data_IF_572873181542
#
_entry.id   IF_572873181542
#
_cell.length_a   1.000
_cell.length_b   1.000
_cell.length_c   1.000
_cell.angle_alpha   90.00
_cell.angle_beta   90.00
_cell.angle_gamma   90.00
#
_symmetry.space_group_name_H-M   'P 1'
#
loop_
_entity.id
_entity.type
_entity.pdbx_description
1 polymer ?
#
# COMPACT_ATOMS: atom_id res chain seq x y z
N UNK A 1 8.19 16.38 -6.13
CA UNK A 1 9.47 16.02 -5.58
C UNK A 1 9.21 15.18 -6.70
N UNK A 2 9.28 13.81 -6.88
CA UNK A 2 9.21 13.11 -7.57
C UNK A 2 10.10 13.21 -9.32
N UNK A 3 9.60 14.60 -9.69
CA UNK A 3 9.82 14.67 -10.55
C UNK A 3 10.98 15.80 -10.60
N UNK A 4 12.05 16.07 -9.77
CA UNK A 4 12.79 17.01 -9.27
C UNK A 4 13.59 16.24 -9.35
N UNK A 5 13.91 14.84 -8.77
CA UNK A 5 14.60 13.93 -9.05
C UNK A 5 14.33 12.77 -9.63
N UNK A 6 14.26 12.69 -10.62
CA UNK A 6 13.71 11.24 -11.48
C UNK A 6 14.62 10.46 -11.29
N UNK A 7 15.96 10.42 -11.68
CA UNK A 7 17.05 9.45 -11.90
C UNK A 7 16.63 8.64 -10.28
N UNK A 8 16.43 9.18 -9.35
CA UNK A 8 16.33 8.02 -8.16
C UNK A 8 14.99 7.79 -7.54
N UNK A 9 13.95 7.49 -8.88
CA UNK A 9 12.36 7.51 -8.41
C UNK A 9 12.32 6.10 -8.06
N UNK A 10 13.34 4.81 -8.02
CA UNK A 10 13.00 4.07 -7.23
C UNK A 10 12.84 3.82 -5.69
N UNK A 11 14.27 5.41 -5.03
CA UNK A 11 13.94 5.30 -3.56
C UNK A 11 12.64 6.37 -3.42
N UNK A 12 12.60 7.24 -4.28
CA UNK A 12 11.59 8.28 -3.68
C UNK A 12 10.28 8.23 -3.42
N UNK A 13 9.69 6.94 -4.97
CA UNK A 13 8.35 6.41 -5.07
C UNK A 13 7.99 5.72 -3.84
N UNK A 14 8.72 4.81 -2.92
CA UNK A 14 8.13 3.80 -1.85
C UNK A 14 8.41 5.08 -0.16
N UNK A 15 8.94 6.92 -0.54
CA UNK A 15 9.26 6.95 0.82
C UNK A 15 8.12 7.97 0.52
N UNK A 16 7.29 8.63 -1.01
CA UNK A 16 6.45 9.58 -0.81
C UNK A 16 4.99 8.30 -0.47
N UNK A 17 5.04 7.24 -0.81
CA UNK A 17 3.94 6.11 -0.62
C UNK A 17 3.91 5.53 1.12
N UNK A 18 4.70 5.66 1.22
CA UNK A 18 5.16 5.21 2.69
C UNK A 18 4.27 6.40 3.63
N UNK A 19 5.17 7.66 3.30
CA UNK A 19 4.61 8.98 4.01
C UNK A 19 3.18 9.52 3.70
N UNK A 20 2.71 9.09 3.20
CA UNK A 20 1.01 9.02 2.88
C UNK A 20 0.27 7.88 3.46
N UNK A 21 0.91 6.95 3.27
CA UNK A 21 0.24 6.50 4.13
C UNK A 21 -0.13 6.21 5.37
N UNK A 22 1.41 6.60 5.89
CA UNK A 22 1.46 6.46 7.48
C UNK A 22 0.62 7.82 7.90
N UNK A 23 0.53 8.50 7.22
CA UNK A 23 -0.25 9.65 7.72
C UNK A 23 -2.27 9.39 7.12
N UNK A 24 -2.14 8.91 6.41
CA UNK A 24 -3.90 8.73 6.01
C UNK A 24 -4.21 7.70 6.83
N UNK A 25 -3.31 6.39 7.08
CA UNK A 25 -3.51 4.99 8.11
C UNK A 25 -4.81 3.98 6.71
N UNK A 26 -4.27 4.53 5.20
CA UNK A 26 -4.94 3.38 4.49
C UNK A 26 -3.67 3.64 3.77
N UNK A 27 -3.36 2.03 2.29
CA UNK A 27 -3.01 1.92 1.64
C UNK A 27 -3.18 2.42 -0.06
N UNK A 28 -4.64 2.80 0.28
CA UNK A 28 -5.26 3.54 -0.78
C UNK A 28 -4.59 4.70 -1.43
N UNK A 29 -4.17 5.67 -0.60
CA UNK A 29 -3.12 6.96 -1.16
C UNK A 29 -1.92 6.90 -2.64
N UNK A 30 -2.05 4.82 -2.50
CA UNK A 30 -0.94 4.70 -3.38
C UNK A 30 -1.79 5.20 -4.95
N UNK A 31 -2.91 5.07 -5.15
CA UNK A 31 -3.46 5.00 -6.70
C UNK A 31 -3.49 6.65 -7.05
N UNK A 32 -2.79 7.77 -5.98
CA UNK A 32 -2.74 8.87 -6.38
C UNK A 32 -1.15 9.18 -7.06
N UNK A 33 -0.16 8.13 -6.55
CA UNK A 33 1.09 8.42 -6.85
C UNK A 33 1.67 7.16 -7.85
N UNK A 34 0.97 6.53 -8.10
CA UNK A 34 1.26 5.42 -9.59
C UNK A 34 1.39 6.28 -10.83
N UNK A 35 0.63 7.08 -10.85
CA UNK A 35 0.62 6.84 -12.31
C UNK A 35 2.03 8.25 -12.57
N UNK A 36 1.84 8.96 -11.51
CA UNK A 36 3.34 9.91 -11.41
C UNK A 36 4.24 8.87 -11.36
N UNK A 37 4.25 7.93 -10.51
CA UNK A 37 5.58 7.16 -10.74
C UNK A 37 5.88 6.80 -11.99
N UNK A 38 4.94 6.12 -12.67
CA UNK A 38 5.09 5.22 -14.04
C UNK A 38 5.94 6.18 -15.12
N UNK A 39 5.06 7.78 -15.14
CA UNK A 39 5.08 8.43 -15.93
C UNK A 39 6.71 9.03 -16.03
N UNK A 40 6.85 9.15 -15.02
CA UNK A 40 8.20 9.85 -14.27
C UNK A 40 9.54 8.60 -14.33
N UNK A 41 9.16 7.65 -13.92
CA UNK A 41 10.34 6.18 -14.20
C UNK A 41 10.46 6.01 -15.93
N UNK A 42 9.28 5.73 -16.76
CA UNK A 42 9.29 5.66 -17.65
C UNK A 42 10.40 7.00 -19.00
N UNK A 43 9.69 8.38 -18.10
CA UNK A 43 9.98 9.25 -18.97
C UNK A 43 11.80 9.37 -18.59
N UNK A 44 12.67 8.33 -17.59
CA UNK A 44 13.73 8.68 -17.52
C UNK A 44 14.76 7.25 -18.01
N UNK A 45 13.69 6.71 -18.88
CA UNK A 45 14.37 5.14 -19.48
C UNK A 45 14.66 3.99 -18.01
N UNK A 46 14.17 4.65 -16.72
CA UNK A 46 13.89 3.37 -15.94
C UNK A 46 12.62 2.59 -15.98
N UNK A 47 13.36 1.38 -16.01
CA UNK A 47 12.02 0.44 -15.80
C UNK A 47 10.88 0.38 -14.74
N UNK A 48 9.47 1.18 -15.25
CA UNK A 48 8.21 1.44 -13.94
C UNK A 48 8.03 0.20 -12.99
N UNK A 49 8.60 -0.96 -13.83
CA UNK A 49 8.06 -2.29 -12.57
C UNK A 49 8.71 -1.51 -11.96
N UNK A 50 10.01 -1.81 -11.34
CA UNK A 50 11.39 -1.37 -10.17
C UNK A 50 10.85 -0.34 -9.11
N UNK A 51 10.56 0.74 -9.26
CA UNK A 51 10.10 1.98 -8.20
C UNK A 51 8.25 1.68 -8.01
N UNK A 52 7.54 1.27 -9.64
CA UNK A 52 5.74 0.36 -8.88
C UNK A 52 6.07 0.13 -7.88
N UNK A 53 6.72 -1.35 -8.11
CA UNK A 53 6.87 -2.37 -7.51
C UNK A 53 7.15 -2.15 -5.43
N UNK A 54 7.84 -1.45 -5.56
CA UNK A 54 8.32 -1.09 -3.84
C UNK A 54 7.68 0.03 -3.58
N UNK A 55 6.41 0.86 -4.13
CA UNK A 55 5.65 1.70 -3.73
C UNK A 55 4.63 1.13 -3.02
N UNK A 56 4.04 0.03 -4.45
CA UNK A 56 2.96 -0.83 -3.88
C UNK A 56 3.08 -1.54 -2.34
N UNK A 57 4.20 -1.79 -2.56
CA UNK A 57 4.57 -2.34 -1.20
C UNK A 57 4.93 -1.82 0.07
N UNK A 58 5.15 -0.18 0.11
CA UNK A 58 5.61 0.34 0.94
C UNK A 58 4.01 1.01 1.50
N UNK A 59 3.02 1.15 0.57
CA UNK A 59 1.88 1.44 0.65
C UNK A 59 0.94 0.56 1.67
N UNK A 60 1.42 -0.86 1.31
CA UNK A 60 0.91 -1.90 2.21
C UNK A 60 1.37 -2.05 3.37
N UNK A 61 2.88 -2.35 3.75
CA UNK A 61 3.68 -1.99 5.05
C UNK A 61 3.51 -1.08 6.13
N UNK A 62 3.58 0.43 5.29
CA UNK A 62 3.48 1.52 6.01
C UNK A 62 1.90 1.51 6.98
N UNK A 63 0.66 0.87 6.57
CA UNK A 63 0.10 0.80 7.78
C UNK A 63 0.26 -0.04 8.83
N UNK A 64 0.97 -1.18 8.96
CA UNK A 64 1.56 -1.35 10.23
C UNK A 64 2.47 -0.29 10.90
N UNK A 65 2.57 0.64 10.46
CA UNK A 65 3.48 1.93 11.15
C UNK A 65 2.38 3.13 11.77
N UNK A 66 1.18 2.97 11.09
CA UNK A 66 0.41 4.69 10.97
C UNK A 66 -0.44 4.26 12.27
N UNK A 67 -0.39 5.37 12.98
CA UNK A 67 -0.79 5.82 13.92
C UNK A 67 -2.30 5.91 14.24
N UNK A 68 -3.04 6.10 13.07
CA UNK A 68 -4.16 6.25 12.92
C UNK A 68 -5.09 5.03 12.21
N UNK A 69 -4.23 3.84 11.75
CA UNK A 69 -4.70 2.62 11.44
C UNK A 69 -5.68 1.67 12.19
N UNK A 70 -6.55 1.15 11.52
CA UNK A 70 -7.35 0.24 12.12
C UNK A 70 -6.38 -1.16 12.66
N UNK A 71 -5.51 -1.37 12.12
CA UNK A 71 -4.67 -2.25 12.47
C UNK A 71 -3.79 -2.27 13.58
N UNK A 72 -3.25 -1.11 13.55
CA UNK A 72 -2.43 -0.74 14.71
C UNK A 72 -2.89 -0.06 16.11
N UNK A 73 -4.29 0.49 16.13
CA UNK A 73 -5.18 0.66 17.23
C UNK A 73 -5.83 -0.62 17.75
N UNK A 74 -6.20 -1.63 16.81
CA UNK A 74 -6.38 -2.89 17.43
C UNK A 74 -5.49 -3.53 18.27
N UNK A 75 -4.55 -3.61 17.69
CA UNK A 75 -3.26 -4.52 18.33
C UNK A 75 -2.79 -4.03 19.07
N UNK A 76 -2.70 -2.56 19.56
CA UNK A 76 -1.96 -1.72 20.31
C UNK A 76 -2.72 -2.01 21.73
N UNK A 77 -4.11 -2.23 21.28
CA UNK A 77 -5.21 -2.76 22.34
C UNK A 77 -4.94 -4.15 23.37
N UNK A 78 -4.68 -4.84 22.16
CA UNK A 78 -4.23 -6.42 22.51
C UNK A 78 -2.93 -6.22 23.23
N UNK A 79 -2.19 -5.34 23.01
CA UNK A 79 -0.90 -5.67 23.81
C UNK A 79 -0.18 -4.85 25.27
N UNK A 80 -1.26 -3.84 24.99
CA UNK A 80 -2.00 -3.11 26.93
C UNK A 80 -1.74 -4.07 27.68
N UNK A 81 -2.28 -4.54 27.96
CA UNK A 81 -2.29 -5.84 29.25
C UNK A 81 -1.16 -6.74 29.27
N UNK A 82 -0.06 -6.68 28.30
CA UNK A 82 1.21 -7.40 28.41
C UNK A 82 2.36 -6.49 28.36
N UNK A 83 2.11 -5.21 28.78
CA UNK A 83 3.35 -3.98 29.47
C UNK A 83 3.51 -3.24 27.74
N UNK A 84 3.29 -3.55 26.70
CA UNK A 84 3.42 -2.88 25.51
C UNK A 84 2.27 -1.61 25.11
N UNK A 85 2.95 -0.16 25.37
CA UNK A 85 1.54 0.72 24.82
C UNK A 85 1.91 0.75 23.46
N UNK A 86 0.62 1.56 22.67
CA UNK A 86 1.05 2.03 21.80
C UNK A 86 1.83 3.08 21.63
N UNK A 87 2.90 4.00 22.39
CA UNK A 87 3.97 5.09 21.64
C UNK A 87 4.65 3.96 21.41
N UNK A 88 5.17 3.12 21.96
CA UNK A 88 6.26 1.93 21.79
C UNK A 88 6.00 0.97 20.86
N UNK A 89 4.62 0.38 20.63
CA UNK A 89 4.74 -0.31 18.95
C UNK A 89 4.73 0.68 18.29
N UNK A 90 4.45 1.53 18.12
CA UNK A 90 4.83 2.75 16.72
C UNK A 90 6.77 3.05 16.95
N UNK A 91 6.81 3.13 18.01
CA UNK A 91 8.65 3.59 18.22
C UNK A 91 9.54 2.44 17.30
N UNK A 92 8.61 0.83 17.51
CA UNK A 92 8.88 -0.39 16.59
C UNK A 92 8.57 0.04 15.51
N UNK A 93 7.66 -0.04 15.59
CA UNK A 93 7.07 -0.31 13.72
C UNK A 93 7.35 0.55 12.73
N UNK A 94 7.64 2.38 12.74
CA UNK A 94 7.91 3.11 12.14
C UNK A 94 9.61 2.94 11.84
N UNK A 95 10.65 3.26 12.33
CA UNK A 95 11.82 2.92 11.64
C UNK A 95 11.89 1.57 11.08
N UNK A 96 11.27 0.40 11.58
CA UNK A 96 11.32 -0.78 11.26
C UNK A 96 10.98 -1.29 9.72
N UNK A 97 9.61 -0.70 9.40
CA UNK A 97 8.99 -0.60 8.21
C UNK A 97 9.64 -0.14 7.44
N UNK A 98 10.15 1.24 7.39
CA UNK A 98 10.84 2.38 7.02
C UNK A 98 12.11 1.88 6.28
N UNK A 99 13.29 1.33 6.97
CA UNK A 99 14.19 1.01 6.87
C UNK A 99 14.08 -0.22 5.66
N UNK A 100 12.91 -1.19 6.32
CA UNK A 100 13.09 -2.66 5.57
C UNK A 100 12.22 -2.47 4.18
N UNK A 101 11.54 -0.98 3.80
CA UNK A 101 11.12 -0.66 2.41
C UNK A 101 12.63 0.00 2.00
N UNK A 102 13.31 0.55 2.64
CA UNK A 102 14.67 1.36 2.00
C UNK A 102 15.29 -0.03 1.09
N UNK A 103 15.37 -0.89 2.37
CA UNK A 103 16.16 -2.25 1.50
C UNK A 103 15.56 -3.12 0.39
N UNK A 104 13.99 -3.29 0.83
CA UNK A 104 13.49 -3.87 -0.87
C UNK A 104 13.32 -2.94 -2.05
N UNK A 105 13.45 -1.32 -1.72
CA UNK A 105 14.02 -0.15 -2.81
C UNK A 105 15.22 -0.75 -3.13
N UNK A 106 16.35 -0.89 -2.67
CA UNK A 106 17.40 -1.37 -2.72
C UNK A 106 17.28 -3.01 -3.88
N UNK A 107 16.25 -3.98 -3.47
CA UNK A 107 16.77 -4.92 -3.93
C UNK A 107 15.20 -4.41 -5.51
N UNK A 108 14.80 -4.08 -5.51
CA UNK A 108 14.30 -3.67 -6.47
C UNK A 108 15.18 -2.77 -7.52
N UNK A 109 15.85 -2.35 -7.27
CA UNK A 109 16.45 -1.52 -8.40
C UNK A 109 17.33 -2.18 -9.42
N UNK A 110 17.36 -3.56 -8.42
CA UNK A 110 18.46 -4.44 -9.64
C UNK A 110 17.40 -5.33 -10.28
N UNK A 111 16.21 -5.51 -10.18
CA UNK A 111 15.87 -6.31 -10.93
C UNK A 111 15.14 -5.92 -12.39
N UNK A 112 14.97 -7.41 -12.94
CA UNK A 112 14.72 -6.66 -14.45
C UNK A 112 15.64 -6.15 -15.37
N UNK A 113 15.72 -6.73 -16.28
CA UNK A 113 16.58 -6.10 -17.87
C UNK A 113 15.86 -4.19 -17.55
N UNK A 114 17.26 -3.95 -18.12
CA UNK A 114 16.73 -2.20 -18.67
C UNK A 114 15.65 -1.92 -19.29
N UNK A 115 14.93 -0.80 -19.24
CA UNK A 115 13.95 -0.63 -19.95
C UNK A 115 13.60 -0.76 -21.55
N UNK A 116 15.22 -0.60 -21.82
CA UNK A 116 15.66 -0.24 -23.15
C UNK A 116 16.24 -1.79 -23.65
N UNK A 117 16.31 -2.61 -22.99
CA UNK A 117 16.14 -3.90 -23.21
C UNK A 117 14.92 -5.08 -23.08
N UNK A 118 13.83 -4.57 -22.69
CA UNK A 118 12.56 -5.32 -22.35
C UNK A 118 12.19 -5.57 -23.88
N UNK A 119 12.04 -6.59 -24.13
CA UNK A 119 11.30 -6.96 -26.01
C UNK A 119 10.00 -6.63 -25.66
N UNK A 120 9.25 -6.69 -24.44
CA UNK A 120 7.53 -6.11 -24.40
C UNK A 120 7.25 -4.74 -24.40
N UNK A 121 8.33 -3.93 -24.27
CA UNK A 121 8.84 -2.50 -23.98
C UNK A 121 8.71 -2.21 -25.67
N UNK A 122 9.60 -2.64 -26.11
CA UNK A 122 10.59 -2.67 -27.93
C UNK A 122 9.38 -3.10 -28.47
N UNK A 123 8.11 -4.16 -28.04
CA UNK A 123 7.23 -4.25 -29.29
C UNK A 123 6.11 -3.62 -29.04
N UNK A 124 5.66 -3.15 -27.97
CA UNK A 124 4.83 -1.64 -27.22
C UNK A 124 5.28 -0.19 -28.50
N UNK A 125 6.60 -0.30 -28.36
CA UNK A 125 6.92 0.83 -28.69
C UNK A 125 6.62 1.16 -30.25
N UNK A 126 7.43 0.10 -30.62
CA UNK A 126 7.13 -0.60 -32.24
C UNK A 126 5.52 0.14 -32.75
N UNK A 127 4.49 -0.75 -31.79
CA UNK A 127 3.47 -0.15 -32.35
C UNK A 127 2.72 0.79 -31.75
N UNK A 128 3.12 1.11 -31.65
CA UNK A 128 2.98 2.94 -31.44
C UNK A 128 2.09 2.96 -30.16
N UNK A 129 2.37 2.09 -29.22
CA UNK A 129 0.94 1.31 -27.95
C UNK A 129 1.68 3.04 -26.53
N UNK A 130 3.08 2.96 -26.93
CA UNK A 130 3.64 3.70 -26.09
C UNK A 130 3.89 5.15 -26.40
N UNK A 131 3.15 6.08 -25.32
CA UNK A 131 3.62 7.66 -25.69
C UNK A 131 4.38 8.26 -24.62
N UNK A 132 5.90 8.36 -25.59
CA UNK A 132 7.17 8.48 -25.33
C UNK A 132 6.65 10.46 -25.02
N UNK A 133 6.20 11.20 -23.59
CA UNK A 133 5.97 12.31 -23.66
C UNK A 133 7.44 12.87 -24.15
N UNK A 134 8.17 12.86 -24.81
CA UNK A 134 9.12 13.56 -25.23
C UNK A 134 9.39 14.83 -24.95
N UNK A 135 9.42 15.79 -23.90
CA UNK A 135 9.84 17.25 -23.12
C UNK A 135 8.95 18.12 -23.61
N UNK A 136 7.89 17.68 -24.26
CA UNK A 136 6.62 18.94 -24.35
C UNK A 136 6.49 19.33 -23.07
N UNK A 137 6.94 20.75 -22.46
CA UNK A 137 6.52 21.57 -21.54
C UNK A 137 5.49 21.36 -21.43
N UNK A 138 4.65 20.48 -20.39
CA UNK A 138 3.34 20.72 -20.41
C UNK A 138 2.88 21.68 -20.22
N UNK A 139 2.27 22.54 -20.78
CA UNK A 139 1.54 24.07 -20.84
C UNK A 139 0.47 23.51 -19.07
N UNK A 140 1.54 24.16 -18.12
CA UNK A 140 0.89 23.82 -16.66
C UNK A 140 -0.47 24.76 -16.77
N UNK A 141 -1.65 24.38 -17.17
CA UNK A 141 -2.99 25.07 -17.30
C UNK A 141 -2.70 26.08 -15.41
N UNK A 142 -3.25 27.04 -15.56
CA UNK A 142 -3.44 28.14 -14.68
C UNK A 142 -4.18 27.74 -13.96
N UNK A 143 -5.21 26.70 -14.06
CA UNK A 143 -5.76 26.24 -13.10
C UNK A 143 -5.21 25.10 -12.00
N UNK A 144 -4.45 24.41 -12.63
CA UNK A 144 -3.05 23.47 -12.04
C UNK A 144 -2.97 23.61 -10.66
N UNK A 145 -2.56 24.35 -10.14
CA UNK A 145 -2.38 25.00 -9.35
C UNK A 145 -3.57 24.93 -7.82
N UNK A 146 -4.60 25.66 -8.14
CA UNK A 146 -5.86 25.65 -7.87
C UNK A 146 -6.39 24.03 -7.61
N UNK A 147 -6.39 23.33 -8.37
CA UNK A 147 -7.04 21.89 -8.27
C UNK A 147 -6.13 21.28 -7.42
N UNK A 148 -4.93 21.22 -7.77
CA UNK A 148 -3.27 20.74 -6.15
C UNK A 148 -4.04 21.26 -5.14
N UNK A 149 -4.12 22.51 -4.61
CA UNK A 149 -4.47 22.71 -2.99
C UNK A 149 -5.72 22.54 -2.83
N UNK A 150 -7.01 22.10 -3.60
CA UNK A 150 -7.75 21.71 -3.19
C UNK A 150 -7.98 20.39 -2.97
N UNK A 151 -7.24 19.32 -3.48
CA UNK A 151 -6.51 17.96 -3.74
C UNK A 151 -6.18 17.85 -1.77
N UNK A 152 -5.21 18.25 -1.99
CA UNK A 152 -4.00 18.68 -1.19
C UNK A 152 -4.84 19.20 0.38
N UNK A 153 -6.11 20.06 0.13
CA UNK A 153 -6.69 20.34 1.30
C UNK A 153 -7.88 19.08 1.67
N UNK A 154 -8.56 18.47 1.06
CA UNK A 154 -9.01 17.43 1.00
C UNK A 154 -8.27 16.05 1.76
N UNK A 155 -6.74 15.84 1.25
CA UNK A 155 -6.27 15.05 2.06
C UNK A 155 -5.97 15.70 3.40
N UNK A 156 -5.41 16.40 3.92
CA UNK A 156 -5.39 16.99 5.00
C UNK A 156 -6.58 16.90 5.81
N UNK A 157 -7.70 17.31 5.27
CA UNK A 157 -9.38 17.61 5.96
C UNK A 157 -9.38 15.92 6.09
N UNK A 158 -9.03 14.74 5.69
CA UNK A 158 -9.28 13.45 5.73
C UNK A 158 -9.07 12.48 6.61
N UNK A 159 -7.33 13.11 6.55
CA UNK A 159 -6.22 12.67 7.95
C UNK A 159 -6.69 13.43 9.34
N UNK A 160 -6.99 14.51 9.16
CA UNK A 160 -7.34 15.25 10.23
C UNK A 160 -8.94 14.57 10.85
N UNK A 161 -9.23 14.02 10.37
CA UNK A 161 -11.00 13.40 10.65
C UNK A 161 -10.60 11.84 10.92
N UNK A 162 -9.58 11.54 10.15
CA UNK A 162 -9.61 10.35 10.68
C UNK A 162 -8.43 9.96 12.11
N UNK A 163 -7.86 10.68 12.39
CA UNK A 163 -7.03 11.58 13.56
C UNK A 163 -8.48 11.41 14.63
N UNK A 164 -8.74 12.60 14.65
CA UNK A 164 -10.33 12.50 15.34
C UNK A 164 -10.84 11.66 15.83
N UNK A 165 -11.88 10.68 14.69
CA UNK A 165 -11.99 9.28 14.81
C UNK A 165 -11.44 8.00 15.84
N UNK A 166 -10.10 8.36 15.80
CA UNK A 166 -9.36 7.33 16.14
C UNK A 166 -8.79 7.31 17.80
N UNK A 167 -9.78 5.83 18.47
CA UNK A 167 -9.77 5.90 19.46
C UNK A 167 -8.50 6.20 20.35
N UNK A 168 -7.49 6.52 19.93
CA UNK A 168 -6.06 6.84 20.32
C UNK A 168 -6.29 8.62 20.77
N UNK A 169 -7.15 9.35 19.97
CA UNK A 169 -7.65 10.55 20.11
C UNK A 169 -8.88 11.25 20.84
N UNK A 170 -9.68 10.26 20.58
CA UNK A 170 -10.73 10.59 20.92
C UNK A 170 -11.52 11.58 20.81
N UNK A 171 -11.16 12.65 19.78
CA UNK A 171 -11.83 13.61 20.05
C UNK A 171 -13.68 13.85 19.45
N UNK A 172 -14.14 12.22 18.76
CA UNK A 172 -15.31 12.28 18.32
C UNK A 172 -15.55 10.39 18.68
N UNK A 173 -16.37 10.78 19.61
CA UNK A 173 -16.76 9.09 20.27
C UNK A 173 -17.61 8.49 19.50
N UNK A 174 -18.70 9.20 18.56
CA UNK A 174 -19.49 8.57 17.59
C UNK A 174 -19.52 9.34 16.47
N UNK A 175 -18.39 9.15 15.52
CA UNK A 175 -18.65 9.49 14.11
C UNK A 175 -20.11 9.31 13.36
N UNK A 176 -20.69 10.30 12.29
CA UNK A 176 -21.54 9.94 11.51
C UNK A 176 -21.22 9.25 10.41
N UNK A 177 -19.99 9.21 9.88
CA UNK A 177 -19.18 8.58 8.50
C UNK A 177 -18.20 7.98 9.83
N UNK A 178 -17.64 6.53 9.14
CA UNK A 178 -16.55 5.98 9.09
C UNK A 178 -15.29 6.56 8.47
N UNK A 179 -13.98 5.69 8.51
CA UNK A 179 -13.33 6.48 7.76
C UNK A 179 -13.22 6.37 6.39
N UNK A 180 -14.06 4.88 6.14
CA UNK A 180 -13.98 4.58 4.40
C UNK A 180 -14.68 5.48 3.62
N UNK A 181 -15.80 5.49 4.56
CA UNK A 181 -16.73 6.85 4.03
C UNK A 181 -16.57 8.00 3.99
N UNK A 182 -15.62 8.71 5.00
CA UNK A 182 -15.15 9.92 4.73
C UNK A 182 -14.55 10.34 3.78
N UNK A 183 -13.27 8.86 3.64
CA UNK A 183 -12.48 9.37 2.37
C UNK A 183 -13.27 9.21 1.05
N UNK A 184 -14.57 8.72 1.15
CA UNK A 184 -14.96 8.37 -0.18
C UNK A 184 -15.57 9.95 -0.65
N UNK A 185 -16.32 10.37 0.66
CA UNK A 185 -17.29 11.60 0.26
C UNK A 185 -16.51 12.65 0.30
N UNK A 186 -15.31 12.77 0.59
CA UNK A 186 -14.45 13.94 0.78
C UNK A 186 -13.74 13.97 -0.46
N UNK A 187 -13.25 13.14 -0.87
CA UNK A 187 -12.47 12.62 -2.01
C UNK A 187 -13.92 13.17 -3.21
N UNK A 188 -15.33 12.91 -3.60
CA UNK A 188 -15.59 12.87 -4.70
C UNK A 188 -16.27 14.51 -4.22
N UNK A 189 -16.48 15.00 -3.60
CA UNK A 189 -16.66 16.18 -2.88
C UNK A 189 -15.35 17.49 -3.32
N UNK A 190 -13.99 16.44 -3.48
CA UNK A 190 -13.27 17.44 -3.81
C UNK A 190 -13.19 17.41 -5.28
N UNK A 191 -13.24 16.39 -6.24
CA UNK A 191 -13.24 16.00 -7.57
C UNK A 191 -14.82 17.20 -8.14
N UNK A 192 -15.55 16.96 -7.34
CA UNK A 192 -16.97 18.21 -7.74
C UNK A 192 -16.49 19.95 -7.36
N UNK A 193 -15.48 19.88 -6.52
CA UNK A 193 -14.92 21.48 -6.54
C UNK A 193 -14.18 21.54 -7.14
N UNK A 194 -12.91 20.53 -7.61
CA UNK A 194 -11.99 20.85 -8.65
C UNK A 194 -12.88 21.30 -9.93
N UNK A 195 -13.63 20.16 -11.00
CA UNK A 195 -14.68 20.34 -11.96
C UNK A 195 -14.96 21.56 -12.01
N UNK A 196 -15.72 22.32 -11.17
CA UNK A 196 -16.51 23.70 -10.91
C UNK A 196 -15.61 24.53 -11.00
N UNK A 197 -14.58 24.71 -9.91
CA UNK A 197 -14.09 25.81 -9.73
C UNK A 197 -12.60 25.90 -10.52
N UNK A 198 -12.33 24.97 -11.50
CA UNK A 198 -11.47 24.77 -12.49
C UNK A 198 -11.55 25.20 -14.05
N UNK A 199 -13.17 25.21 -13.93
CA UNK A 199 -13.88 24.71 -15.04
C UNK A 199 -13.95 23.95 -16.47
N UNK A 200 -13.46 22.57 -15.69
CA UNK A 200 -12.99 21.52 -16.16
C UNK A 200 -13.93 20.82 -17.18
N UNK A 201 -14.28 20.42 -18.36
CA UNK A 201 -14.54 19.81 -19.16
C UNK A 201 -15.19 18.11 -18.72
N UNK A 202 -16.29 18.20 -18.02
CA UNK A 202 -16.80 17.17 -17.55
C UNK A 202 -17.03 15.65 -18.25
N UNK A 203 -16.96 16.04 -19.68
CA UNK A 203 -16.85 15.30 -20.32
C UNK A 203 -15.99 14.51 -21.11
N UNK A 204 -14.73 15.27 -20.86
CA UNK A 204 -13.23 14.98 -21.77
C UNK A 204 -12.50 14.10 -20.12
N UNK A 205 -13.59 13.78 -18.68
CA UNK A 205 -12.88 13.18 -17.74
C UNK A 205 -12.61 11.45 -18.44
N UNK A 206 -13.86 11.07 -18.84
CA UNK A 206 -13.47 9.60 -19.09
C UNK A 206 -12.82 9.19 -20.55
N UNK A 207 -12.14 10.45 -21.20
CA UNK A 207 -11.38 10.02 -22.04
C UNK A 207 -9.83 10.43 -21.25
N UNK A 208 -9.70 10.49 -20.96
CA UNK A 208 -8.30 10.58 -19.84
C UNK A 208 -7.68 9.24 -19.45
N UNK A 209 -6.80 9.48 -19.88
CA UNK A 209 -5.88 7.69 -19.63
C UNK A 209 -5.54 7.33 -18.15
N UNK A 210 -5.88 8.48 -17.11
CA UNK A 210 -5.94 7.89 -15.95
C UNK A 210 -7.04 7.74 -15.19
N UNK A 211 -8.15 8.24 -15.82
CA UNK A 211 -9.40 7.91 -15.25
C UNK A 211 -9.64 6.68 -15.95
N UNK A 212 -9.33 6.33 -16.98
CA UNK A 212 -9.59 4.90 -17.84
C UNK A 212 -8.90 3.68 -17.03
N UNK A 213 -7.40 3.67 -16.72
CA UNK A 213 -6.79 2.83 -15.64
C UNK A 213 -7.19 3.16 -15.04
N UNK A 214 -7.70 3.73 -13.84
CA UNK A 214 -8.68 3.97 -12.31
C UNK A 214 -10.34 3.01 -12.59
N UNK A 215 -10.61 2.92 -13.82
CA UNK A 215 -11.98 2.57 -14.07
C UNK A 215 -11.53 0.85 -14.30
N UNK A 216 -10.56 0.39 -14.68
CA UNK A 216 -10.21 -0.86 -15.58
C UNK A 216 -9.74 -1.49 -13.60
N UNK A 217 -9.06 -0.66 -12.85
CA UNK A 217 -9.06 -1.17 -11.55
C UNK A 217 -9.92 -1.39 -10.35
N UNK A 218 -10.73 -0.62 -10.77
CA UNK A 218 -11.92 -0.53 -9.92
C UNK A 218 -13.29 -1.94 -10.68
N UNK A 219 -12.87 -2.42 -11.84
CA UNK A 219 -13.84 -3.57 -12.59
C UNK A 219 -13.20 -4.89 -12.25
N UNK A 220 -11.78 -5.25 -12.17
CA UNK A 220 -10.76 -5.78 -11.69
C UNK A 220 -10.95 -5.80 -10.44
N UNK A 221 -10.81 -5.05 -9.49
CA UNK A 221 -11.27 -4.89 -8.41
C UNK A 221 -12.97 -5.86 -7.24
N UNK A 222 -14.03 -5.14 -7.98
CA UNK A 222 -15.22 -5.62 -8.07
C UNK A 222 -15.63 -7.53 -8.55
N UNK A 223 -14.56 -7.43 -9.42
CA UNK A 223 -14.17 -8.94 -10.00
C UNK A 223 -13.66 -9.64 -9.08
N UNK A 224 -12.36 -9.36 -8.69
CA UNK A 224 -11.50 -10.59 -8.41
C UNK A 224 -11.49 -10.47 -6.76
N UNK A 225 -11.66 -9.19 -6.34
CA UNK A 225 -11.14 -9.01 -4.67
C UNK A 225 -12.44 -9.21 -4.28
N UNK A 226 -13.86 -9.29 -4.75
CA UNK A 226 -14.58 -9.73 -4.52
C UNK A 226 -15.21 -11.50 -4.56
N UNK A 227 -14.83 -11.95 -5.40
CA UNK A 227 -14.84 -13.83 -5.69
C UNK A 227 -13.67 -13.94 -4.23
N UNK A 228 -12.43 -13.04 -3.90
CA UNK A 228 -11.22 -13.63 -3.32
C UNK A 228 -12.05 -13.51 -1.39
N UNK A 229 -12.67 -12.61 -1.25
CA UNK A 229 -13.61 -12.17 0.06
C UNK A 229 -14.54 -12.96 0.18
N UNK A 230 -15.27 -13.31 -0.79
CA UNK A 230 -16.64 -14.53 -0.48
C UNK A 230 -15.74 -15.57 -0.36
N UNK A 231 -15.03 -16.05 -0.86
CA UNK A 231 -14.10 -17.62 -0.75
C UNK A 231 -13.73 -17.43 0.67
N UNK A 232 -12.90 -16.04 1.18
CA UNK A 232 -12.03 -16.29 2.33
C UNK A 232 -13.38 -16.17 3.28
N UNK A 233 -14.25 -15.20 3.44
CA UNK A 233 -15.51 -15.24 4.33
C UNK A 233 -15.82 -16.54 4.83
N UNK A 234 -16.29 -17.36 3.63
CA UNK A 234 -16.62 -18.57 3.91
C UNK A 234 -15.84 -19.40 4.50
N UNK A 235 -14.53 -19.53 4.57
CA UNK A 235 -13.68 -20.20 5.07
C UNK A 235 -12.77 -19.71 6.24
N UNK A 236 -13.33 -18.24 6.72
CA UNK A 236 -12.48 -18.05 7.89
C UNK A 236 -12.51 -19.00 9.33
N UNK A 237 -13.05 -19.26 9.75
CA UNK A 237 -13.45 -19.95 10.65
C UNK A 237 -12.39 -21.24 10.85
N UNK A 238 -12.26 -22.10 9.53
CA UNK A 238 -11.21 -22.90 9.29
C UNK A 238 -9.80 -22.90 9.21
N UNK A 239 -10.14 -21.26 8.53
CA UNK A 239 -8.28 -20.52 8.55
C UNK A 239 -7.89 -20.42 9.26
N UNK A 240 -9.09 -19.96 10.64
CA UNK A 240 -8.18 -19.41 12.36
C UNK A 240 -8.38 -21.05 12.99
N UNK A 241 -9.19 -21.98 12.94
CA UNK A 241 -8.59 -23.35 13.38
C UNK A 241 -7.17 -23.88 13.03
N UNK A 242 -6.85 -23.92 11.61
CA UNK A 242 -5.49 -24.35 10.95
C UNK A 242 -4.15 -23.35 11.71
N UNK A 243 -4.55 -22.17 11.41
CA UNK A 243 -3.63 -21.10 12.04
C UNK A 243 -3.40 -21.20 13.79
N UNK A 244 -4.29 -21.51 14.24
CA UNK A 244 -4.42 -21.66 15.98
C UNK A 244 -3.44 -22.49 15.71
N UNK A 245 -3.83 -24.22 15.86
CA UNK A 245 -3.81 -25.02 15.80
C UNK A 245 -1.81 -24.83 15.87
N UNK A 246 -1.14 -24.49 14.72
CA UNK A 246 -0.23 -24.52 13.95
C UNK A 246 0.87 -23.51 15.10
N UNK A 247 0.26 -22.22 15.45
CA UNK A 247 0.85 -21.35 16.27
C UNK A 247 0.66 -22.08 17.81
N UNK A 248 -0.20 -22.96 18.18
CA UNK A 248 -0.05 -23.86 19.72
C UNK A 248 1.26 -24.31 19.24
N UNK A 249 1.43 -25.56 18.40
CA UNK A 249 2.91 -26.26 17.96
C UNK A 249 3.96 -25.35 18.05
N UNK A 250 4.11 -24.25 17.26
CA UNK A 250 4.90 -23.60 17.00
C UNK A 250 4.66 -21.62 16.78
N UNK A 251 4.72 -21.30 17.83
CA UNK A 251 4.19 -20.66 18.28
C UNK A 251 5.32 -18.85 17.50
N UNK A 252 6.49 -19.41 17.30
CA UNK A 252 7.85 -18.99 16.38
C UNK A 252 7.62 -18.62 15.14
N UNK A 253 6.62 -19.35 14.48
CA UNK A 253 6.26 -19.18 13.13
C UNK A 253 5.07 -18.40 13.42
N UNK A 254 4.84 -17.30 14.04
CA UNK A 254 3.68 -16.62 14.00
C UNK A 254 3.85 -15.73 12.67
N UNK A 255 5.15 -14.70 12.28
CA UNK A 255 5.17 -14.00 10.74
C UNK A 255 5.02 -14.87 9.43
N UNK A 256 5.17 -16.38 9.61
CA UNK A 256 4.76 -16.99 8.48
C UNK A 256 3.31 -17.02 8.68
N UNK A 257 2.67 -17.47 9.90
CA UNK A 257 1.47 -17.86 9.70
C UNK A 257 0.42 -16.53 9.42
N UNK A 258 1.02 -15.46 10.07
CA UNK A 258 0.57 -13.85 9.42
C UNK A 258 0.61 -13.42 8.20
N UNK A 259 1.74 -13.73 7.59
CA UNK A 259 2.08 -13.70 6.42
C UNK A 259 1.05 -14.25 4.74
N UNK A 260 0.83 -15.64 5.40
CA UNK A 260 0.33 -16.63 4.70
C UNK A 260 -1.67 -15.78 4.79
N UNK A 261 -1.61 -15.92 5.95
CA UNK A 261 -3.40 -15.75 6.80
C UNK A 261 -3.35 -14.24 5.35
N UNK A 262 -2.55 -13.11 5.67
CA UNK A 262 -2.97 -11.80 5.21
C UNK A 262 -2.93 -11.77 4.24
N UNK A 263 -2.06 -12.90 3.00
CA UNK A 263 -2.39 -12.92 1.57
C UNK A 263 -3.41 -12.78 1.20
N UNK A 264 -4.70 -14.06 2.27
CA UNK A 264 -5.65 -14.70 1.78
C UNK A 264 -6.88 -13.72 2.46
N UNK A 265 -6.50 -12.86 3.52
CA UNK A 265 -7.79 -12.16 4.17
C UNK A 265 -7.91 -10.70 3.38
N UNK A 266 -6.58 -10.61 2.54
CA UNK A 266 -6.54 -8.60 1.97
C UNK A 266 -6.92 -7.96 2.63
N UNK A 267 -6.35 -7.85 4.38
CA UNK A 267 -6.67 -6.91 5.29
C UNK A 267 -5.44 -6.95 6.63
N UNK A 268 -5.06 -6.19 6.58
CA UNK A 268 -3.87 -6.08 7.39
C UNK A 268 -5.15 -6.17 9.01
N UNK A 269 -5.59 -5.36 9.32
CA UNK A 269 -6.66 -5.07 10.16
C UNK A 269 -7.48 -6.52 10.25
N UNK A 270 -7.91 -6.90 9.33
CA UNK A 270 -8.38 -8.39 9.68
C UNK A 270 -8.04 -9.54 10.41
N UNK A 271 -6.51 -9.55 9.53
CA UNK A 271 -5.67 -10.46 9.60
C UNK A 271 -5.24 -10.07 11.37
N UNK A 272 -5.21 -9.12 11.97
CA UNK A 272 -4.73 -8.76 13.26
C UNK A 272 -5.28 -9.12 14.16
N UNK A 273 -6.80 -8.87 14.19
CA UNK A 273 -7.95 -9.17 14.79
C UNK A 273 -8.26 -10.71 14.78
N UNK A 274 -8.30 -11.29 13.67
CA UNK A 274 -7.94 -12.54 13.25
C UNK A 274 -7.06 -13.74 14.49
N UNK A 275 -6.10 -13.39 14.74
CA UNK A 275 -5.00 -13.89 14.45
C UNK A 275 -4.39 -13.52 15.94
N UNK A 276 -4.13 -12.43 15.90
CA UNK A 276 -3.20 -11.87 17.19
C UNK A 276 -3.80 -12.50 18.76
N UNK A 277 -5.17 -12.16 18.73
CA UNK A 277 -5.51 -12.34 20.14
C UNK A 277 -5.18 -13.67 20.53
N UNK A 278 -5.81 -14.69 19.04
CA UNK A 278 -5.64 -16.23 19.81
C UNK A 278 -3.54 -17.03 20.28
N UNK A 279 -2.74 -16.00 19.11
CA UNK A 279 -1.36 -16.11 19.21
C UNK A 279 -1.23 -15.78 20.78
N UNK A 280 -1.65 -14.41 21.58
CA UNK A 280 -1.23 -14.06 22.46
C UNK A 280 -1.74 -14.62 23.82
N UNK A 281 -3.15 -15.38 23.54
CA UNK A 281 -3.73 -16.16 24.13
C UNK A 281 -3.00 -17.44 25.01
N UNK A 282 -1.93 -18.15 23.84
CA UNK A 282 -1.34 -19.15 23.70
C UNK A 282 0.15 -19.00 24.26
N UNK A 283 0.39 -17.90 24.39
CA UNK A 283 1.18 -17.24 25.80
C UNK A 283 2.36 -16.60 24.23
N UNK A 284 2.29 -16.38 23.02
CA UNK A 284 3.27 -16.14 22.84
C UNK A 284 3.67 -14.43 23.00
N UNK A 285 4.83 -14.50 22.88
CA UNK A 285 6.04 -13.53 23.54
C UNK A 285 5.74 -12.27 23.05
N UNK A 286 5.08 -10.56 23.59
CA UNK A 286 4.73 -9.53 22.71
C UNK A 286 5.76 -9.28 22.09
N UNK A 287 7.12 -9.58 22.35
CA UNK A 287 8.07 -8.90 21.43
C UNK A 287 7.90 -9.75 20.15
N UNK A 288 7.63 -11.22 20.11
CA UNK A 288 7.51 -12.08 18.79
C UNK A 288 6.59 -11.57 18.12
N UNK A 289 5.02 -10.74 18.84
CA UNK A 289 4.16 -11.15 18.27
C UNK A 289 4.70 -9.09 17.51
N UNK A 290 5.16 -8.38 17.98
CA UNK A 290 5.04 -6.86 17.39
C UNK A 290 6.25 -7.51 16.41
N UNK A 291 7.08 -8.07 16.19
CA UNK A 291 7.91 -8.49 15.63
C UNK A 291 7.59 -8.84 13.97
N UNK A 292 6.68 -9.67 14.34
CA UNK A 292 5.78 -10.26 13.66
C UNK A 292 4.84 -9.72 12.59
N UNK A 293 4.16 -8.39 13.15
CA UNK A 293 3.64 -7.74 12.93
C UNK A 293 3.37 -7.08 11.47
N UNK A 294 4.34 -6.57 11.06
CA UNK A 294 4.89 -6.32 9.87
C UNK A 294 4.45 -7.22 8.59
N UNK A 295 4.63 -8.95 9.06
CA UNK A 295 3.78 -9.98 8.04
C UNK A 295 2.31 -9.74 7.72
N UNK A 296 1.17 -9.04 8.71
CA UNK A 296 0.24 -9.20 8.19
C UNK A 296 0.09 -7.91 6.71
N UNK A 297 0.87 -7.41 6.37
CA UNK A 297 1.07 -6.61 5.20
C UNK A 297 1.29 -7.47 3.89
N UNK A 298 1.53 -8.80 3.51
CA UNK A 298 1.96 -9.87 2.67
C UNK A 298 0.79 -9.54 1.42
N UNK A 299 -0.15 -8.75 1.34
CA UNK A 299 -1.13 -8.63 0.05
C UNK A 299 -0.83 -8.68 -1.25
N UNK A 300 0.66 -8.04 -1.58
CA UNK A 300 1.04 -7.87 -2.85
C UNK A 300 1.45 -9.84 -3.30
N UNK A 301 1.32 -10.80 -2.57
CA UNK A 301 1.79 -12.00 -2.70
C UNK A 301 1.01 -12.81 -3.82
N UNK A 302 -0.22 -12.22 -3.82
CA UNK A 302 -1.36 -12.65 -4.96
C UNK A 302 -1.48 -11.56 -5.75
N UNK A 303 -1.26 -11.70 -6.95
CA UNK A 303 -1.42 -10.80 -7.81
C UNK A 303 -3.03 -10.03 -8.31
N UNK A 304 -3.82 -9.92 -7.43
CA UNK A 304 -5.16 -9.39 -7.16
C UNK A 304 -5.29 -8.40 -6.37
N UNK A 305 -4.29 -7.70 -5.63
CA UNK A 305 -4.42 -6.87 -4.69
C UNK A 305 -4.83 -5.27 -5.92
N UNK A 306 -5.49 -4.79 -5.10
CA UNK A 306 -6.34 -3.57 -5.74
C UNK A 306 -5.36 -2.53 -6.32
N UNK A 307 -4.38 -2.02 -5.54
CA UNK A 307 -2.85 -1.32 -5.68
C UNK A 307 -2.30 -1.78 -6.32
N UNK A 308 -1.72 -3.20 -6.45
CA UNK A 308 -0.93 -4.09 -7.60
C UNK A 308 -1.40 -3.97 -8.61
N UNK A 309 -2.89 -4.49 -8.87
CA UNK A 309 -3.40 -4.11 -10.10
C UNK A 309 -3.28 -3.17 -10.86
N UNK A 310 -3.74 -2.01 -10.02
CA UNK A 310 -3.87 -0.30 -10.58
C UNK A 310 -1.92 0.06 -11.46
N UNK A 311 -1.31 -0.55 -10.43
CA UNK A 311 0.53 -0.16 -10.96
C UNK A 311 0.57 -1.10 -12.36
N UNK A 312 -0.05 -2.40 -12.26
CA UNK A 312 0.36 -2.76 -13.68
C UNK A 312 -0.43 -2.29 -14.95
N UNK A 313 -1.88 -1.47 -14.60
CA UNK A 313 -2.52 -0.95 -15.94
C UNK A 313 -1.92 0.45 -15.88
N UNK A 314 -1.56 0.78 -14.77
CA UNK A 314 -0.97 2.28 -14.91
C UNK A 314 0.42 2.35 -16.11
N UNK A 315 1.27 1.21 -15.88
CA UNK A 315 2.44 0.78 -16.54
C UNK A 315 2.03 0.45 -18.47
N UNK A 316 2.17 1.24 -18.97
CA UNK A 316 1.97 1.62 -20.59
C UNK A 316 3.37 0.52 -21.11
N UNK A 317 4.25 0.58 -20.33
CA UNK A 317 5.66 -0.22 -21.19
C UNK A 317 5.55 -1.68 -21.16
N UNK A 318 4.46 -2.04 -20.19
CA UNK A 318 4.21 -3.29 -20.11
C UNK A 318 5.34 -4.38 -18.96
N UNK A 319 6.04 -3.57 -18.15
CA UNK A 319 7.52 -4.02 -17.43
C UNK A 319 6.74 -4.33 -16.14
N UNK A 320 5.65 -3.77 -15.77
CA UNK A 320 4.80 -4.23 -14.63
C UNK A 320 3.72 -5.00 -15.26
N UNK A 321 4.13 -6.65 -15.01
CA UNK A 321 3.65 -7.31 -15.28
C UNK A 321 3.30 -8.44 -15.03
N UNK A 322 2.13 -9.60 -14.72
CA UNK A 322 1.62 -10.38 -14.67
C UNK A 322 2.27 -11.83 -15.03
N UNK A 323 3.26 -12.84 -14.57
CA UNK A 323 3.88 -13.49 -15.83
C UNK A 323 2.87 -14.36 -16.15
N UNK A 324 3.32 -15.74 -16.19
CA UNK A 324 3.08 -17.23 -16.38
C UNK A 324 2.36 -17.69 -15.05
N UNK A 325 3.02 -17.28 -14.18
CA UNK A 325 2.74 -18.34 -12.94
C UNK A 325 2.52 -17.20 -11.56
N UNK A 326 1.57 -17.36 -11.21
CA UNK A 326 1.51 -16.76 -9.81
C UNK A 326 1.91 -15.47 -9.34
N UNK A 327 2.99 -16.08 -8.55
CA UNK A 327 4.14 -15.19 -7.88
C UNK A 327 5.23 -14.55 -8.80
N UNK A 328 5.00 -15.19 -10.40
CA UNK A 328 6.11 -14.37 -11.08
C UNK A 328 5.66 -12.96 -11.95
N UNK A 329 4.86 -12.16 -10.60
CA UNK A 329 5.27 -10.51 -10.92
C UNK A 329 6.35 -9.69 -10.04
N UNK A 330 6.68 -8.60 -10.18
CA UNK A 330 7.82 -7.31 -9.80
C UNK A 330 7.68 -6.98 -8.35
N UNK A 331 6.14 -7.56 -7.90
CA UNK A 331 6.27 -7.16 -6.29
C UNK A 331 6.47 -8.31 -5.49
N UNK A 332 6.83 -9.40 -5.62
CA UNK A 332 6.99 -10.84 -5.03
C UNK A 332 8.68 -10.42 -4.07
N UNK A 333 9.13 -10.53 -4.97
CA UNK A 333 10.41 -10.80 -4.30
C UNK A 333 10.77 -9.27 -3.40
N UNK A 334 10.48 -8.09 -3.67
CA UNK A 334 10.57 -6.77 -3.00
C UNK A 334 9.97 -6.69 -1.70
N UNK A 335 8.45 -7.12 -1.89
CA UNK A 335 7.57 -7.30 -0.36
C UNK A 335 7.97 -8.17 0.21
N UNK A 336 8.38 -9.50 -0.57
CA UNK A 336 8.74 -10.50 0.73
C UNK A 336 10.68 -10.29 1.79
N UNK A 337 10.97 -9.65 0.65
CA UNK A 337 12.26 -8.95 1.46
C UNK A 337 11.78 -7.44 2.76
N UNK A 338 11.19 -7.17 1.80
CA UNK A 338 10.87 -6.04 3.02
C UNK A 338 10.11 -6.36 3.72
N UNK A 339 9.08 -7.41 4.04
CA UNK A 339 8.08 -8.16 5.24
C UNK A 339 9.50 -8.54 6.01
N UNK A 340 10.62 -9.43 5.16
CA UNK A 340 11.39 -10.31 5.77
C UNK A 340 12.35 -9.23 6.72
N UNK A 341 12.64 -8.18 6.00
CA UNK A 341 13.43 -7.17 6.94
C UNK A 341 13.14 -6.27 8.41
N UNK A 342 11.46 -6.45 7.73
CA UNK A 342 10.55 -5.68 8.77
C UNK A 342 11.17 -6.27 10.50
N UNK A 343 9.95 -7.77 9.77
CA UNK A 343 10.20 -8.19 10.75
C UNK A 343 11.50 -8.64 12.09
N UNK A 344 13.21 -8.97 11.10
CA UNK A 344 14.71 -9.19 11.66
C UNK A 344 14.47 -7.85 12.37
N UNK A 345 14.82 -6.90 11.84
CA UNK A 345 14.58 -5.14 12.47
C UNK A 345 13.32 -5.47 13.52
N UNK A 346 12.31 -5.62 13.45
CA UNK A 346 11.21 -5.91 14.43
C UNK A 346 12.09 -6.58 16.08
N UNK A 347 12.27 -7.53 15.77
CA UNK A 347 13.25 -8.44 16.95
C UNK A 347 14.14 -7.33 17.32
N UNK A 348 15.33 -6.70 16.47
CA UNK A 348 16.23 -5.88 16.75
C UNK A 348 16.04 -5.12 17.39
N UNK A 349 15.20 -3.99 17.67
CA UNK A 349 14.58 -2.89 17.94
C UNK A 349 13.13 -3.22 19.09
N UNK A 350 12.76 -3.76 18.93
CA UNK A 350 11.94 -4.74 20.36
C UNK A 350 12.68 -5.11 21.35
N UNK A 351 13.68 -5.54 20.66
CA UNK A 351 14.49 -6.32 22.04
C UNK A 351 15.54 -5.13 22.88
N UNK A 352 15.31 -3.92 22.52
CA UNK A 352 15.48 -2.69 23.24
C UNK A 352 14.39 -1.93 23.76
N UNK A 353 13.47 -2.44 23.29
CA UNK A 353 12.45 -1.65 23.88
C UNK A 353 11.09 -2.06 24.93
N UNK A 354 11.25 -3.45 24.26
CA UNK A 354 10.74 -4.27 25.46
C UNK A 354 11.55 -5.08 25.69
#
# INVERSE_FOLDING_TARGET
FLRKHPERITFYAPIVTFLMTLMAGTGHTAFSTLPVIAEVAKGQGVRPSRPLSIAVVASQIAITASPISAAVVAFAAMLHPFGVDYLTLLAICIPTTFIACMIGAFVANFMGCELKDDPEYQERLEKGLIKLNTEAKREILPTAKKATFIFLGAIAFVVCYAAAISGSVGLIENPALGRNEAIMTVMLAAAAAIVMSCKIDAGKIPAAATFRSGMTACVCVLGVAWLGSTFVNAHVDGIKEVAGALLADYPWMLALVLFFASMLLYSQGATTVALMPAALAIGVAPLTAVASFAAVSALFVLPTYPTLLAAVEMDDTGSTRIGKYVFNHPFFVPGVVTIASAVALGFAFGGLLI
#
